data_IF_567663582664
#
_entry.id   IF_567663582664
#
_cell.length_a   1.000
_cell.length_b   1.000
_cell.length_c   1.000
_cell.angle_alpha   90.00
_cell.angle_beta   90.00
_cell.angle_gamma   90.00
#
_symmetry.space_group_name_H-M   'P 1'
#
loop_
_entity.id
_entity.type
_entity.pdbx_description
1 polymer ?
#
# COMPACT_ATOMS: atom_id res chain seq x y z
N UNK A 1 31.01 -24.57 35.70
CA UNK A 1 29.83 -23.24 36.53
C UNK A 1 28.97 -22.88 35.24
N UNK A 2 27.86 -23.22 35.45
CA UNK A 2 26.48 -23.19 34.58
C UNK A 2 26.14 -22.23 34.81
N UNK A 3 25.99 -21.08 33.40
CA UNK A 3 25.33 -20.03 33.29
C UNK A 3 23.70 -20.44 33.77
N UNK A 4 23.22 -19.69 34.65
CA UNK A 4 21.63 -19.72 34.38
C UNK A 4 21.40 -18.74 33.42
N UNK A 5 21.01 -19.65 32.41
CA UNK A 5 20.36 -18.82 31.15
C UNK A 5 18.58 -18.67 31.55
N UNK A 6 18.37 -17.58 31.67
CA UNK A 6 16.69 -17.16 32.05
C UNK A 6 15.98 -17.83 30.79
N UNK A 7 14.75 -18.18 30.89
CA UNK A 7 13.92 -18.39 29.86
C UNK A 7 13.71 -17.34 28.66
N UNK A 8 14.10 -16.16 28.96
CA UNK A 8 13.96 -14.88 28.07
C UNK A 8 15.13 -14.85 27.41
N UNK A 9 16.28 -15.66 27.74
CA UNK A 9 17.23 -15.21 26.81
C UNK A 9 17.63 -16.58 25.71
N UNK A 10 16.92 -17.90 26.84
CA UNK A 10 17.30 -19.06 25.19
C UNK A 10 15.79 -18.28 24.26
N UNK A 11 14.78 -18.02 24.81
CA UNK A 11 13.86 -17.61 23.69
C UNK A 11 14.55 -16.48 22.56
N UNK A 12 15.46 -15.46 23.24
CA UNK A 12 15.83 -14.70 22.03
C UNK A 12 17.07 -15.23 21.22
N UNK A 13 17.66 -16.32 21.80
CA UNK A 13 19.02 -16.81 20.96
C UNK A 13 18.24 -17.94 20.24
N UNK A 14 16.89 -18.62 20.36
CA UNK A 14 16.45 -19.08 19.04
C UNK A 14 15.81 -18.45 18.09
N UNK A 15 15.42 -17.08 18.51
CA UNK A 15 14.69 -16.27 17.52
C UNK A 15 15.57 -15.88 16.93
N UNK A 16 16.69 -15.34 17.60
CA UNK A 16 17.69 -15.09 16.36
C UNK A 16 18.23 -16.09 15.57
N UNK A 17 18.80 -17.18 15.73
CA UNK A 17 18.88 -18.49 15.24
C UNK A 17 17.66 -18.49 14.08
N UNK A 18 16.65 -18.51 14.33
CA UNK A 18 15.81 -18.42 13.25
C UNK A 18 15.79 -17.22 12.13
N UNK A 19 16.30 -16.24 12.75
CA UNK A 19 16.60 -14.88 12.10
C UNK A 19 17.66 -14.93 11.29
N UNK A 20 18.98 -15.84 11.56
CA UNK A 20 20.14 -15.51 10.93
C UNK A 20 19.44 -16.57 9.66
N UNK A 21 19.06 -17.66 9.94
CA UNK A 21 18.20 -18.74 8.98
C UNK A 21 17.46 -17.57 7.63
N UNK A 22 16.35 -16.90 8.15
CA UNK A 22 15.88 -16.33 7.22
C UNK A 22 16.66 -15.01 6.34
N UNK A 23 17.65 -14.67 6.83
CA UNK A 23 18.42 -13.81 6.91
C UNK A 23 19.66 -14.09 5.31
N UNK A 24 19.99 -15.46 5.85
CA UNK A 24 20.87 -16.14 4.99
C UNK A 24 20.08 -16.63 3.60
N UNK A 25 19.09 -17.45 3.63
CA UNK A 25 17.97 -17.69 2.79
C UNK A 25 17.45 -16.49 1.71
N UNK A 26 17.09 -15.42 1.91
CA UNK A 26 16.43 -13.93 1.67
C UNK A 26 17.78 -13.13 1.32
N UNK A 27 18.45 -12.79 1.98
CA UNK A 27 19.50 -11.94 1.50
C UNK A 27 19.32 -10.47 3.02
N UNK A 28 18.01 -10.75 3.26
CA UNK A 28 17.78 -9.43 4.44
C UNK A 28 16.96 -9.61 5.54
N UNK A 29 16.92 -9.10 7.01
CA UNK A 29 16.22 -9.13 7.98
C UNK A 29 14.88 -8.39 7.91
N UNK A 30 14.01 -8.69 7.15
CA UNK A 30 12.88 -7.65 6.40
C UNK A 30 11.72 -8.77 6.11
N UNK A 31 11.49 -9.37 7.07
CA UNK A 31 10.69 -10.50 6.90
C UNK A 31 8.90 -10.32 7.31
N UNK A 32 8.07 -10.51 6.94
CA UNK A 32 7.07 -10.23 6.62
C UNK A 32 6.34 -10.20 8.14
N UNK A 33 5.07 -10.01 8.40
CA UNK A 33 4.57 -10.11 10.20
C UNK A 33 3.97 -11.88 9.72
N UNK A 34 3.72 -12.40 8.19
CA UNK A 34 3.40 -14.12 8.67
C UNK A 34 4.32 -15.29 8.21
N UNK A 35 5.33 -14.30 8.28
CA UNK A 35 7.06 -14.81 8.22
C UNK A 35 7.52 -16.37 9.44
N UNK A 36 7.43 -17.49 9.12
CA UNK A 36 7.63 -18.67 9.56
C UNK A 36 8.87 -19.20 9.37
N UNK A 37 10.18 -19.55 10.24
CA UNK A 37 11.24 -20.01 9.59
C UNK A 37 11.78 -21.27 10.43
N UNK A 38 11.60 -22.54 9.45
CA UNK A 38 12.02 -23.64 10.80
C UNK A 38 10.62 -23.71 12.15
N UNK A 39 9.58 -23.07 11.43
CA UNK A 39 8.40 -23.41 12.60
C UNK A 39 8.39 -22.29 13.60
N UNK A 40 9.44 -21.26 13.41
CA UNK A 40 9.66 -20.16 14.57
C UNK A 40 8.56 -19.30 13.99
N UNK A 41 7.98 -18.52 14.26
CA UNK A 41 6.88 -17.26 14.12
C UNK A 41 7.66 -15.63 14.04
N UNK A 42 9.22 -16.05 13.30
CA UNK A 42 10.09 -14.99 12.86
C UNK A 42 9.59 -13.46 12.66
N UNK A 43 8.60 -13.47 11.80
CA UNK A 43 7.71 -12.46 11.37
C UNK A 43 7.20 -11.60 13.03
N UNK A 44 6.59 -12.24 13.83
CA UNK A 44 5.94 -11.57 14.75
C UNK A 44 7.08 -11.38 15.53
N UNK A 45 8.20 -12.16 15.85
CA UNK A 45 9.11 -12.11 16.54
C UNK A 45 9.79 -10.46 16.10
N UNK A 46 10.36 -10.77 14.82
CA UNK A 46 11.09 -9.14 14.45
C UNK A 46 10.26 -8.34 14.47
N UNK A 47 8.69 -8.30 14.72
CA UNK A 47 7.71 -7.19 14.62
C UNK A 47 8.47 -6.50 16.62
N UNK A 48 8.28 -7.31 17.03
CA UNK A 48 8.32 -6.89 18.45
C UNK A 48 9.10 -6.53 18.60
N UNK A 49 10.80 -7.13 17.89
CA UNK A 49 11.63 -6.45 18.32
C UNK A 49 11.98 -4.83 17.79
N UNK A 50 11.14 -4.94 16.30
CA UNK A 50 11.76 -3.69 15.93
C UNK A 50 10.19 -2.33 16.89
N UNK A 51 9.65 -3.14 17.56
CA UNK A 51 9.14 -2.15 18.91
C UNK A 51 9.80 -1.61 20.19
N UNK A 52 10.23 -2.97 19.98
CA UNK A 52 11.69 -2.61 21.91
C UNK A 52 12.92 -2.02 20.99
N UNK A 53 12.96 -2.03 19.63
CA UNK A 53 14.42 -1.12 19.46
C UNK A 53 13.94 0.46 18.70
N UNK A 54 12.98 0.75 18.59
CA UNK A 54 12.44 1.69 18.55
C UNK A 54 12.11 2.93 19.50
N UNK A 55 11.67 2.20 20.83
CA UNK A 55 11.62 2.42 22.25
C UNK A 55 12.97 3.05 22.48
N UNK A 56 14.07 1.95 22.50
CA UNK A 56 15.26 2.37 22.40
C UNK A 56 15.94 3.12 22.02
N UNK A 57 15.47 3.17 21.08
CA UNK A 57 15.81 4.84 19.85
C UNK A 57 15.63 5.83 20.67
N UNK A 58 14.37 5.91 21.02
CA UNK A 58 13.68 6.93 21.38
C UNK A 58 14.00 7.32 22.79
N UNK A 59 14.36 6.07 23.62
CA UNK A 59 14.87 6.75 25.27
C UNK A 59 16.10 7.27 25.12
N UNK A 60 17.33 6.85 24.03
CA UNK A 60 18.44 7.72 23.74
C UNK A 60 18.23 9.13 23.37
N UNK A 61 17.47 9.39 22.04
CA UNK A 61 17.58 10.54 21.35
C UNK A 61 17.11 11.66 22.72
N UNK A 62 16.01 10.98 23.51
CA UNK A 62 15.98 11.81 24.88
C UNK A 62 16.80 12.08 25.69
N UNK A 63 17.61 10.73 25.84
CA UNK A 63 18.57 11.18 27.15
C UNK A 63 19.92 12.43 26.44
N UNK A 64 20.22 12.40 24.85
CA UNK A 64 20.84 13.23 23.87
C UNK A 64 20.22 15.09 23.86
N UNK A 65 18.78 15.21 24.54
CA UNK A 65 18.55 15.84 24.35
C UNK A 65 18.12 16.91 25.71
N UNK A 66 18.95 16.10 26.62
CA UNK A 66 18.98 16.25 28.05
C UNK A 66 16.85 16.31 28.93
N UNK A 67 15.89 15.62 27.88
CA UNK A 67 15.07 15.17 28.84
C UNK A 67 14.50 14.15 29.42
N UNK A 68 13.68 13.84 30.43
CA UNK A 68 13.31 12.81 31.06
C UNK A 68 13.09 11.66 30.18
N UNK A 69 13.27 10.28 30.49
CA UNK A 69 13.42 9.09 29.75
C UNK A 69 12.04 8.52 29.97
N UNK A 70 11.23 8.82 31.03
CA UNK A 70 10.35 7.99 31.70
C UNK A 70 10.46 6.48 31.48
N UNK A 71 9.67 5.37 31.74
CA UNK A 71 9.34 4.24 31.68
C UNK A 71 11.06 3.17 30.38
N UNK A 72 11.59 2.51 30.87
CA UNK A 72 12.27 1.82 30.01
C UNK A 72 12.17 0.52 29.55
N UNK A 73 10.70 0.18 30.45
CA UNK A 73 10.44 -1.07 30.26
C UNK A 73 10.04 -1.60 29.05
N UNK A 74 10.14 -2.80 28.23
CA UNK A 74 10.19 -2.87 26.88
C UNK A 74 10.80 -2.45 26.13
N UNK A 75 12.01 -1.64 26.19
CA UNK A 75 13.06 -0.96 25.28
C UNK A 75 13.62 -2.21 25.14
N UNK A 76 14.40 -2.61 23.79
CA UNK A 76 15.83 -3.74 23.52
C UNK A 76 16.49 -3.21 24.38
N UNK A 77 17.85 -4.28 24.46
CA UNK A 77 18.62 -3.86 25.03
C UNK A 77 20.01 -3.72 24.20
N UNK A 78 21.11 -2.78 24.00
CA UNK A 78 22.06 -2.83 23.05
C UNK A 78 22.42 -3.83 22.64
N UNK A 79 22.80 -4.63 23.37
CA UNK A 79 23.37 -6.12 22.89
C UNK A 79 22.48 -7.38 22.02
N UNK A 80 20.64 -6.93 22.13
CA UNK A 80 19.98 -7.43 21.35
C UNK A 80 20.17 -6.67 19.78
N UNK A 81 20.27 -5.43 20.46
CA UNK A 81 20.29 -4.56 19.14
C UNK A 81 21.29 -4.73 18.31
N UNK A 82 22.10 -5.01 18.89
CA UNK A 82 23.72 -4.92 17.82
C UNK A 82 23.66 -6.58 17.17
N UNK A 83 23.22 -7.42 17.84
CA UNK A 83 22.98 -8.93 17.49
C UNK A 83 22.23 -8.96 16.19
N UNK A 84 21.32 -7.89 16.37
CA UNK A 84 20.19 -8.09 15.16
C UNK A 84 20.73 -7.22 13.77
N UNK A 85 21.92 -5.93 14.32
CA UNK A 85 22.37 -5.43 13.31
C UNK A 85 23.28 -5.91 12.37
N UNK A 86 24.19 -6.82 13.24
CA UNK A 86 25.01 -7.75 12.57
C UNK A 86 24.79 -8.39 11.57
N UNK A 87 23.55 -8.73 11.43
CA UNK A 87 22.60 -9.69 10.76
C UNK A 87 22.32 -8.91 9.43
N UNK A 88 21.82 -7.89 9.56
CA UNK A 88 20.96 -6.75 8.97
C UNK A 88 20.79 -5.20 9.49
N UNK A 89 21.58 -4.15 8.98
CA UNK A 89 21.86 -2.90 9.60
C UNK A 89 20.18 -2.27 9.51
N UNK A 90 19.71 -2.46 7.77
CA UNK A 90 18.35 -2.19 8.10
C UNK A 90 17.06 -2.74 8.51
N UNK A 91 17.30 -3.77 9.64
CA UNK A 91 16.49 -4.39 10.16
C UNK A 91 15.30 -3.85 10.89
N UNK A 92 15.43 -2.53 11.38
CA UNK A 92 14.34 -1.85 11.74
C UNK A 92 14.57 -0.24 11.30
N UNK A 93 13.83 -0.25 10.04
CA UNK A 93 14.11 0.96 9.44
C UNK A 93 12.81 1.99 9.58
N UNK A 94 13.44 3.33 9.66
CA UNK A 94 12.56 4.58 10.40
C UNK A 94 11.23 3.87 9.13
N UNK A 95 10.56 3.71 8.32
CA UNK A 95 9.75 3.95 7.50
C UNK A 95 9.10 2.34 7.64
N UNK A 96 7.81 2.30 6.57
CA UNK A 96 7.24 0.93 6.62
C UNK A 96 8.36 -0.06 6.54
N UNK A 97 8.05 -1.16 7.01
CA UNK A 97 9.08 -2.59 6.51
C UNK A 97 9.38 -3.05 5.05
N UNK A 98 7.96 -3.05 4.50
CA UNK A 98 7.52 -3.52 3.36
C UNK A 98 7.97 -2.14 2.44
N UNK A 99 7.79 -1.35 2.99
CA UNK A 99 9.03 -0.57 1.97
C UNK A 99 10.27 -0.61 1.75
N UNK A 100 10.78 -0.75 3.05
CA UNK A 100 12.47 -0.84 2.89
C UNK A 100 12.42 -2.47 2.27
N UNK A 101 12.00 -3.49 2.36
CA UNK A 101 11.82 -4.93 1.90
C UNK A 101 11.72 -4.36 0.31
N UNK A 102 10.55 -4.55 -0.75
CA UNK A 102 11.20 -4.00 -1.91
C UNK A 102 11.83 -3.16 -2.35
N UNK A 103 12.80 -1.96 -1.32
CA UNK A 103 13.50 -1.16 -2.15
C UNK A 103 14.85 -1.96 -2.45
N UNK A 104 15.09 -2.90 -0.76
CA UNK A 104 16.26 -3.78 -1.11
C UNK A 104 16.54 -5.32 -1.95
N UNK A 105 15.13 -5.38 -2.49
CA UNK A 105 14.72 -6.55 -3.46
C UNK A 105 15.32 -6.09 -5.07
N UNK A 106 14.68 -4.76 -5.32
CA UNK A 106 15.19 -3.82 -6.39
C UNK A 106 16.54 -3.55 -6.34
N UNK A 107 16.65 -3.26 -5.07
CA UNK A 107 18.42 -2.77 -5.34
C UNK A 107 19.51 -4.39 -5.80
N UNK A 108 18.81 -5.66 -4.99
CA UNK A 108 19.33 -6.79 -5.49
C UNK A 108 19.06 -6.73 -7.10
N UNK A 109 17.96 -6.58 -7.82
CA UNK A 109 17.33 -6.46 -9.54
C UNK A 109 18.78 -5.73 -9.80
N UNK A 110 19.23 -4.71 -9.30
CA UNK A 110 20.39 -3.63 -10.25
C UNK A 110 21.49 -4.49 -9.87
N UNK A 111 22.07 -4.64 -8.78
CA UNK A 111 23.07 -5.24 -8.21
C UNK A 111 23.84 -6.57 -9.29
N UNK A 112 22.53 -7.20 -9.91
CA UNK A 112 22.73 -8.64 -10.36
C UNK A 112 22.56 -8.09 -12.14
N UNK A 113 22.70 -6.68 -12.60
CA UNK A 113 22.41 -6.49 -13.69
C UNK A 113 20.89 -6.43 -14.55
N UNK A 114 20.13 -7.05 -13.58
CA UNK A 114 18.10 -7.10 -14.05
C UNK A 114 17.71 -5.55 -13.81
N UNK A 115 17.21 -5.36 -15.47
CA UNK A 115 16.04 -4.06 -14.67
C UNK A 115 15.15 -3.82 -13.91
N UNK A 116 15.12 -2.57 -13.30
CA UNK A 116 13.62 -2.33 -12.82
C UNK A 116 12.76 -2.49 -13.63
N UNK A 117 11.88 -3.34 -12.98
CA UNK A 117 10.08 -3.46 -13.27
C UNK A 117 9.70 -1.90 -13.65
N UNK A 118 8.92 -1.94 -14.54
CA UNK A 118 8.49 -0.66 -15.07
C UNK A 118 6.66 -0.63 -14.78
N UNK A 119 6.02 -1.63 -14.89
CA UNK A 119 4.86 -1.89 -14.74
C UNK A 119 4.14 -3.11 -13.74
N UNK A 120 3.32 -3.23 -13.19
CA UNK A 120 2.73 -4.24 -12.52
C UNK A 120 2.50 -5.44 -12.69
N UNK A 121 3.40 -6.62 -11.92
CA UNK A 121 3.04 -7.53 -12.32
C UNK A 121 4.15 -8.57 -13.29
N UNK A 122 5.05 -6.91 -13.50
CA UNK A 122 6.32 -7.73 -14.49
C UNK A 122 7.38 -8.54 -13.79
N UNK A 123 7.24 -8.07 -12.63
CA UNK A 123 8.76 -9.22 -11.52
C UNK A 123 7.83 -8.88 -10.10
N UNK A 124 7.42 -10.14 -9.60
CA UNK A 124 7.36 -10.37 -8.01
C UNK A 124 8.45 -11.44 -7.55
N UNK A 125 9.42 -10.29 -6.55
CA UNK A 125 9.99 -11.54 -5.79
C UNK A 125 10.42 -11.56 -4.40
N UNK A 126 10.05 -12.79 -3.69
CA UNK A 126 9.38 -13.27 -2.19
C UNK A 126 8.31 -12.42 -2.03
N UNK A 127 7.25 -12.70 -3.22
CA UNK A 127 5.55 -12.04 -2.72
C UNK A 127 5.50 -10.50 -2.74
N UNK A 128 6.48 -9.75 -3.22
CA UNK A 128 6.52 -8.50 -3.73
C UNK A 128 6.33 -8.39 -4.91
N UNK A 129 4.72 -7.20 -5.53
CA UNK A 129 5.30 -6.75 -7.18
C UNK A 129 5.83 -6.09 -7.36
N UNK A 130 7.47 -5.79 -7.26
CA UNK A 130 8.49 -4.68 -7.54
C UNK A 130 7.64 -3.43 -8.74
N UNK A 131 6.86 -3.58 -9.93
CA UNK A 131 6.54 -3.18 -11.01
C UNK A 131 5.38 -2.63 -10.38
N UNK A 132 4.52 -3.43 -9.36
CA UNK A 132 3.74 -1.78 -8.89
C UNK A 132 4.13 -1.48 -7.80
N UNK A 133 5.32 -1.69 -7.32
CA UNK A 133 5.89 -0.55 -6.01
C UNK A 133 6.48 0.67 -5.92
N UNK A 134 7.30 0.16 -7.71
CA UNK A 134 7.78 1.76 -8.62
C UNK A 134 7.24 2.46 -8.68
N UNK A 135 6.13 1.77 -9.38
CA UNK A 135 4.90 2.63 -9.80
C UNK A 135 4.25 3.46 -9.10
N UNK A 136 3.88 2.95 -7.96
CA UNK A 136 3.37 3.35 -7.02
C UNK A 136 4.87 4.70 -6.20
N UNK A 137 5.63 4.21 -6.06
CA UNK A 137 6.77 5.43 -5.93
C UNK A 137 6.89 6.89 -6.64
N UNK A 138 6.68 6.13 -8.14
CA UNK A 138 6.94 7.21 -9.49
C UNK A 138 5.57 8.59 -8.87
N UNK A 139 4.44 7.82 -8.99
CA UNK A 139 3.40 8.44 -8.54
C UNK A 139 2.92 9.18 -7.10
N UNK A 140 3.40 8.89 -6.09
CA UNK A 140 3.24 9.42 -5.10
C UNK A 140 4.61 10.25 -4.46
N UNK A 141 5.35 10.58 -5.59
CA UNK A 141 6.92 11.40 -4.77
C UNK A 141 6.81 12.12 -4.41
N UNK A 142 5.99 12.60 -4.02
CA UNK A 142 5.79 14.07 -3.26
C UNK A 142 5.72 13.82 -1.68
N UNK A 143 5.12 12.47 -1.75
CA UNK A 143 4.81 11.89 -0.22
C UNK A 143 6.17 11.40 0.49
N UNK A 144 6.95 11.05 -0.45
CA UNK A 144 8.04 10.18 0.03
C UNK A 144 8.95 11.04 1.21
N UNK A 145 9.82 10.62 2.33
CA UNK A 145 10.22 11.38 3.23
C UNK A 145 11.54 11.69 2.03
N UNK A 146 12.38 12.90 2.33
CA UNK A 146 13.84 13.28 1.79
C UNK A 146 14.70 12.20 1.45
N UNK A 147 14.81 11.45 2.55
CA UNK A 147 15.79 10.02 2.67
C UNK A 147 15.48 8.91 1.55
N UNK A 148 14.18 8.93 1.76
CA UNK A 148 13.32 7.72 0.93
C UNK A 148 13.78 8.72 -0.92
N UNK A 149 13.25 9.81 -0.97
CA UNK A 149 13.57 10.49 -2.44
C UNK A 149 14.71 10.47 -2.98
N UNK A 150 15.68 10.36 -2.04
CA UNK A 150 17.62 10.84 -1.87
C UNK A 150 17.81 9.01 -2.54
N UNK A 151 17.20 8.14 -2.00
CA UNK A 151 17.32 6.67 -1.95
C UNK A 151 17.12 6.10 -3.56
N UNK A 152 15.55 6.42 -3.97
CA UNK A 152 15.13 6.21 -4.88
C UNK A 152 15.83 6.86 -6.24
N UNK A 153 16.22 8.27 -6.06
CA UNK A 153 17.16 8.82 -7.32
C UNK A 153 18.47 7.92 -7.28
N UNK A 154 19.23 8.05 -6.03
CA UNK A 154 20.39 7.69 -6.27
C UNK A 154 20.85 6.24 -6.25
N UNK A 155 20.14 5.25 -6.00
CA UNK A 155 20.56 4.19 -5.55
C UNK A 155 19.42 3.39 -6.62
N UNK A 156 18.32 3.52 -6.85
CA UNK A 156 17.47 3.12 -7.93
C UNK A 156 17.30 3.74 -9.18
N UNK A 157 17.87 4.83 -9.66
CA UNK A 157 17.86 5.85 -10.78
C UNK A 157 16.07 5.95 -11.07
N UNK A 158 15.26 5.96 -10.29
CA UNK A 158 14.12 6.42 -10.15
C UNK A 158 13.81 7.85 -10.26
N UNK A 159 12.39 8.13 -11.44
CA UNK A 159 12.18 9.73 -11.64
C UNK A 159 10.82 10.24 -11.06
N UNK A 160 10.13 11.07 -10.31
CA UNK A 160 8.74 10.82 -10.67
C UNK A 160 8.31 11.01 -11.37
N UNK A 161 6.69 10.45 -11.49
CA UNK A 161 6.42 10.30 -13.14
C UNK A 161 5.82 11.51 -13.44
N UNK A 162 5.99 11.39 -15.16
CA UNK A 162 5.41 12.17 -15.84
C UNK A 162 4.12 12.88 -15.91
N UNK A 163 3.89 13.97 -16.29
CA UNK A 163 2.22 14.17 -16.30
C UNK A 163 1.49 13.51 -17.19
N UNK A 164 1.94 13.03 -17.98
CA UNK A 164 1.56 11.76 -18.86
C UNK A 164 1.66 10.33 -18.58
N UNK A 165 2.31 9.89 -17.97
CA UNK A 165 2.77 8.97 -17.32
C UNK A 165 1.36 8.33 -16.24
N UNK A 166 0.70 9.79 -15.43
CA UNK A 166 0.21 9.69 -14.31
C UNK A 166 -1.74 9.26 -15.00
N UNK A 167 -2.53 8.18 -13.95
CA UNK A 167 -3.11 7.85 -14.31
C UNK A 167 -4.14 9.04 -14.51
N UNK A 168 -5.57 8.97 -15.73
CA UNK A 168 -6.08 10.10 -15.22
C UNK A 168 -7.07 10.55 -14.16
N UNK A 169 -7.23 11.94 -13.43
CA UNK A 169 -7.83 12.06 -12.21
C UNK A 169 -8.97 11.26 -11.69
N UNK A 170 -9.16 10.72 -10.84
CA UNK A 170 -10.44 9.98 -10.78
C UNK A 170 -11.70 10.87 -10.75
N UNK A 171 -12.72 10.21 -11.78
CA UNK A 171 -13.97 11.09 -12.11
C UNK A 171 -14.38 11.54 -10.59
N UNK A 172 -15.23 12.41 -10.66
CA UNK A 172 -15.46 12.99 -9.58
C UNK A 172 -17.26 12.97 -9.05
N UNK A 173 -17.89 12.75 -8.02
CA UNK A 173 -19.26 12.32 -7.96
C UNK A 173 -20.23 13.23 -8.62
N UNK A 174 -19.78 14.13 -9.21
CA UNK A 174 -20.18 15.13 -10.48
C UNK A 174 -20.14 14.71 -12.04
N UNK A 175 -18.81 14.43 -12.34
CA UNK A 175 -18.83 13.67 -13.50
C UNK A 175 -19.40 11.87 -13.74
N UNK A 176 -19.18 11.33 -12.47
CA UNK A 176 -20.09 10.24 -12.88
C UNK A 176 -21.49 10.58 -12.94
N UNK A 177 -22.05 11.69 -11.87
CA UNK A 177 -23.58 12.22 -11.73
C UNK A 177 -23.89 11.86 -13.59
N UNK A 178 -22.97 13.14 -13.55
CA UNK A 178 -23.72 13.63 -15.17
C UNK A 178 -23.36 12.48 -16.15
N UNK A 179 -22.63 11.40 -16.43
CA UNK A 179 -22.02 9.92 -16.91
C UNK A 179 -23.26 9.58 -17.32
N UNK A 180 -24.04 9.35 -16.08
CA UNK A 180 -25.17 8.14 -15.66
C UNK A 180 -26.70 8.99 -16.28
N UNK A 181 -26.44 10.55 -15.89
CA UNK A 181 -27.21 11.25 -16.50
C UNK A 181 -27.44 11.18 -18.14
N UNK A 182 -26.00 10.84 -18.86
CA UNK A 182 -26.28 10.98 -20.19
C UNK A 182 -26.81 9.64 -20.63
N UNK A 183 -25.98 8.55 -19.61
CA UNK A 183 -26.76 6.89 -20.07
C UNK A 183 -28.21 7.23 -20.01
N UNK A 184 -29.03 7.62 -18.88
CA UNK A 184 -30.18 7.83 -19.14
C UNK A 184 -30.82 8.52 -20.00
N UNK A 185 -30.37 9.52 -20.51
CA UNK A 185 -31.12 10.12 -21.22
C UNK A 185 -31.14 9.44 -23.04
N UNK A 186 -29.53 8.59 -23.17
CA UNK A 186 -29.82 7.66 -23.94
C UNK A 186 -30.54 6.74 -24.49
N UNK A 187 -30.81 5.99 -22.89
CA UNK A 187 -31.81 5.04 -23.27
C UNK A 187 -32.96 4.84 -23.33
N UNK A 188 -33.54 6.28 -22.38
CA UNK A 188 -34.68 7.40 -22.67
C UNK A 188 -35.07 7.76 -24.10
N UNK A 189 -34.02 7.98 -25.36
CA UNK A 189 -34.18 8.19 -26.37
C UNK A 189 -34.40 7.21 -27.08
N UNK A 190 -33.93 6.07 -26.08
CA UNK A 190 -34.50 4.87 -27.61
C UNK A 190 -34.98 3.74 -27.04
N UNK A 191 -35.46 3.76 -25.83
CA UNK A 191 -36.66 3.14 -25.34
C UNK A 191 -38.09 3.63 -24.55
N UNK A 192 -37.50 5.07 -24.98
CA UNK A 192 -38.98 5.83 -24.87
C UNK A 192 -39.15 6.38 -23.26
N UNK A 193 -38.65 5.18 -22.20
CA UNK A 193 -39.05 5.19 -20.96
C UNK A 193 -37.73 5.28 -20.14
N UNK A 194 -37.68 5.50 -18.69
CA UNK A 194 -37.08 5.01 -17.84
C UNK A 194 -37.50 4.17 -16.52
N UNK A 195 -38.91 4.01 -16.84
CA UNK A 195 -39.53 3.01 -16.29
C UNK A 195 -39.24 1.56 -16.09
N UNK A 196 -38.96 0.45 -17.13
CA UNK A 196 -38.61 -0.38 -17.38
C UNK A 196 -36.98 -0.97 -17.01
N UNK A 197 -36.24 0.20 -16.96
CA UNK A 197 -34.72 -0.46 -17.29
C UNK A 197 -34.27 -1.70 -16.25
N UNK A 198 -34.09 -2.57 -17.11
CA UNK A 198 -33.59 -3.70 -15.91
C UNK A 198 -32.90 -3.66 -15.34
N UNK A 199 -32.23 -4.03 -14.53
CA UNK A 199 -31.45 -3.83 -13.36
C UNK A 199 -30.00 -4.27 -13.66
N UNK A 200 -29.78 -5.22 -14.61
CA UNK A 200 -28.42 -5.62 -15.32
C UNK A 200 -28.54 -4.45 -16.62
N UNK A 201 -29.07 -3.67 -17.10
CA UNK A 201 -29.07 -2.82 -17.92
C UNK A 201 -27.80 -1.74 -17.89
N UNK A 202 -26.81 -2.49 -18.94
CA UNK A 202 -25.69 -1.93 -19.20
C UNK A 202 -26.17 -0.74 -20.81
N UNK A 203 -25.42 0.68 -20.51
CA UNK A 203 -25.39 1.40 -21.65
C UNK A 203 -23.86 1.99 -22.26
N UNK A 204 -23.84 1.78 -23.54
CA UNK A 204 -22.26 2.19 -23.57
C UNK A 204 -22.26 3.34 -24.27
N UNK A 205 -21.94 4.57 -23.97
CA UNK A 205 -21.71 5.42 -24.17
C UNK A 205 -20.44 5.82 -24.80
N UNK A 206 -20.14 6.52 -26.46
CA UNK A 206 -19.26 6.95 -27.38
C UNK A 206 -18.44 8.26 -26.31
N UNK A 207 -17.34 8.04 -26.36
CA UNK A 207 -16.86 9.50 -26.02
C UNK A 207 -15.60 9.99 -27.24
N UNK A 208 -15.56 11.19 -26.85
CA UNK A 208 -15.14 11.66 -28.11
C UNK A 208 -13.66 11.52 -28.49
N UNK A 209 -13.06 10.61 -28.37
CA UNK A 209 -11.58 10.16 -28.42
C UNK A 209 -11.78 8.41 -28.85
N UNK A 210 -13.04 8.82 -29.08
CA UNK A 210 -13.96 7.69 -29.88
C UNK A 210 -13.50 5.42 -28.80
N UNK A 211 -13.11 5.98 -27.59
CA UNK A 211 -13.41 4.76 -26.49
C UNK A 211 -14.91 4.83 -26.19
N UNK A 212 -15.42 3.76 -25.52
CA UNK A 212 -16.74 3.36 -25.14
C UNK A 212 -16.46 3.33 -23.85
N UNK A 213 -17.68 4.11 -23.09
CA UNK A 213 -17.76 3.65 -21.37
C UNK A 213 -18.97 2.73 -21.43
N UNK A 214 -18.61 2.02 -20.29
CA UNK A 214 -19.96 0.96 -20.05
C UNK A 214 -20.32 1.66 -18.89
N UNK A 215 -21.70 2.75 -18.47
CA UNK A 215 -22.61 2.42 -17.94
C UNK A 215 -23.51 1.95 -17.20
N UNK A 216 -23.26 1.09 -16.12
CA UNK A 216 -24.69 0.10 -15.34
C UNK A 216 -25.72 1.07 -14.69
N UNK A 217 -26.43 1.12 -15.88
CA UNK A 217 -27.69 2.50 -15.80
C UNK A 217 -28.80 1.70 -14.86
N UNK A 218 -29.10 0.29 -15.14
CA UNK A 218 -29.98 -0.24 -14.44
C UNK A 218 -29.73 -0.35 -12.55
N UNK A 219 -28.35 -0.70 -12.36
CA UNK A 219 -28.26 -0.42 -10.67
C UNK A 219 -28.13 1.19 -10.70
N UNK A 220 -27.69 1.92 -11.38
CA UNK A 220 -28.09 3.37 -10.99
C UNK A 220 -29.52 3.96 -10.46
N UNK A 221 -29.84 3.32 -11.34
CA UNK A 221 -31.59 3.85 -11.55
C UNK A 221 -32.31 3.16 -10.20
N UNK A 222 -31.79 2.25 -9.92
CA UNK A 222 -32.33 1.58 -8.48
C UNK A 222 -31.85 1.67 -7.76
N UNK A 223 -30.33 2.25 -7.54
CA UNK A 223 -30.24 3.17 -6.64
C UNK A 223 -30.90 4.19 -6.29
N UNK A 224 -31.21 5.11 -6.97
CA UNK A 224 -31.97 6.06 -6.90
C UNK A 224 -33.27 5.74 -6.69
N UNK A 225 -34.05 5.19 -6.92
CA UNK A 225 -35.30 4.84 -6.30
C UNK A 225 -34.90 4.18 -4.92
N UNK A 226 -33.70 3.48 -4.40
CA UNK A 226 -33.93 3.06 -2.85
C UNK A 226 -33.40 3.88 -1.88
N UNK A 227 -32.71 5.32 -2.47
CA UNK A 227 -32.28 6.17 -2.07
C UNK A 227 -32.74 7.49 -2.35
N UNK A 228 -34.31 7.83 -2.60
CA UNK A 228 -35.00 8.72 -3.23
C UNK A 228 -35.02 9.81 -2.16
N UNK A 229 -35.18 9.75 -0.81
CA UNK A 229 -34.96 9.58 -0.16
C UNK A 229 -33.33 11.12 0.22
N UNK A 230 -32.89 10.45 -0.12
CA UNK A 230 -31.15 11.07 0.25
C UNK A 230 -30.46 11.71 -0.97
N UNK A 231 -31.61 12.00 -2.21
CA UNK A 231 -31.11 12.61 -3.26
C UNK A 231 -31.46 14.70 -2.93
N UNK A 232 -30.65 14.66 -3.77
CA UNK A 232 -30.83 16.66 -3.69
C UNK A 232 -31.93 16.54 -4.37
N UNK A 233 -32.53 17.68 -4.06
CA UNK A 233 -33.67 18.92 -5.11
C UNK A 233 -32.78 19.03 -6.62
N UNK A 234 -32.11 19.40 -7.12
CA UNK A 234 -31.55 19.22 -8.30
C UNK A 234 -31.20 17.84 -9.04
N UNK A 235 -30.79 17.07 -8.35
CA UNK A 235 -30.49 15.40 -9.20
C UNK A 235 -32.45 14.59 -8.84
N UNK A 236 -33.07 14.93 -7.79
CA UNK A 236 -34.14 14.69 -8.14
C UNK A 236 -35.21 15.11 -9.14
N UNK A 237 -35.11 16.27 -9.75
CA UNK A 237 -35.46 17.36 -10.74
C UNK A 237 -35.01 16.91 -11.80
N UNK A 238 -34.19 16.41 -11.78
CA UNK A 238 -33.04 16.37 -13.25
C UNK A 238 -33.56 14.96 -13.69
N UNK A 239 -34.06 13.89 -12.72
CA UNK A 239 -34.28 12.13 -13.19
C UNK A 239 -35.67 12.33 -13.11
N UNK A 240 -36.48 13.25 -12.36
CA UNK A 240 -37.95 13.41 -13.14
C UNK A 240 -38.32 13.79 -14.32
N UNK A 241 -37.52 14.60 -15.04
CA UNK A 241 -37.09 15.35 -16.28
C UNK A 241 -37.26 14.28 -17.24
N UNK A 242 -36.49 13.11 -16.70
CA UNK A 242 -36.52 11.68 -17.64
C UNK A 242 -37.85 11.04 -17.47
N UNK A 243 -38.73 11.57 -17.06
CA UNK A 243 -39.81 10.74 -16.82
C UNK A 243 -39.71 9.81 -15.64
N UNK A 244 -38.42 9.49 -14.50
CA UNK A 244 -38.51 8.56 -13.76
C UNK A 244 -39.22 8.80 -12.46
N UNK A 245 -40.28 7.61 -12.29
CA UNK A 245 -40.60 7.33 -10.94
C UNK A 245 -40.18 6.56 -9.89
N UNK A 246 -40.04 7.35 -8.77
CA UNK A 246 -39.92 7.04 -7.23
C UNK A 246 -40.19 5.93 -6.81
#
# INVERSE_FOLDING_TARGET
MGMIWSHWDVAFQEGLSAAQGWAAEHGHLLAPTTAVFNGHPTGVWLKNLRTAGRKLAQIEARREAGLPIGSTAGALTEERRDALEAIDPSWCPAWPVAWQRAYRLCRGLITVGAPLPTAPGQTTLQGEDLGAWVQAQRLDWEQLQPAQAWMLENMLHLTPAQPDERPPAPRTQADKWALNIRAAKEFQAREGSLQTVPRKAVVQLSEPDGSQTAVKLGLFVDNCRRRADKLSADRRAELDALGMRW
#
